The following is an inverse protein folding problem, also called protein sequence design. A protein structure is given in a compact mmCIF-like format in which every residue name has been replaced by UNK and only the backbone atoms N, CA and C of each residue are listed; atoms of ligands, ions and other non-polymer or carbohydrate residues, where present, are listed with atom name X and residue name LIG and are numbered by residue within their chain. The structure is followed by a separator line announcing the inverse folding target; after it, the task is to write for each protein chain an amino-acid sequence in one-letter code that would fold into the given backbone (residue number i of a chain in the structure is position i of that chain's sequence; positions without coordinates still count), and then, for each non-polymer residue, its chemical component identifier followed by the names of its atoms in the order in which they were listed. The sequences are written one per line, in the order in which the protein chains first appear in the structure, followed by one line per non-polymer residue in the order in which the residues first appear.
data_IF_881922399602
#
_entry.id   IF_881922399602
#
_cell.length_a   1.000
_cell.length_b   1.000
_cell.length_c   1.000
_cell.angle_alpha   90.00
_cell.angle_beta   90.00
_cell.angle_gamma   90.00
#
_symmetry.space_group_name_H-M   'P 1'
#
loop_
_entity.id
_entity.type
_entity.pdbx_description
1 polymer ?
#
# COMPACT_ATOMS: atom_id res chain seq x y z
N UNK A 1 -17.69 4.63 14.77
CA UNK A 1 -17.69 5.41 15.44
C UNK A 1 -18.82 6.51 15.85
N UNK A 2 -18.99 7.56 16.37
CA UNK A 2 -19.57 8.62 15.55
C UNK A 2 -18.96 9.83 15.18
N UNK A 3 -19.66 9.60 13.42
CA UNK A 3 -19.13 10.58 12.77
C UNK A 3 -19.07 11.97 12.87
N UNK A 4 -20.03 12.86 14.17
CA UNK A 4 -19.14 13.64 14.32
C UNK A 4 -17.93 13.51 14.79
N UNK A 5 -17.30 13.16 15.42
CA UNK A 5 -16.03 12.96 16.39
C UNK A 5 -15.53 12.62 15.29
N UNK A 6 -15.44 11.71 14.13
CA UNK A 6 -14.71 11.49 13.33
C UNK A 6 -14.57 12.97 12.23
N UNK A 7 -14.90 13.52 12.67
CA UNK A 7 -15.15 14.88 11.08
C UNK A 7 -14.11 15.94 12.35
N UNK A 8 -14.54 16.58 13.72
CA UNK A 8 -13.80 17.08 14.64
C UNK A 8 -12.25 16.63 14.73
N UNK A 9 -12.32 15.27 14.73
CA UNK A 9 -10.81 14.75 15.05
C UNK A 9 -9.91 14.37 13.31
N UNK A 10 -10.59 14.74 12.23
CA UNK A 10 -9.94 14.51 11.07
C UNK A 10 -10.07 13.17 10.56
N UNK A 11 -10.11 12.48 11.46
CA UNK A 11 -9.80 10.86 11.38
C UNK A 11 -10.86 10.39 10.16
N UNK A 12 -11.98 11.27 9.75
CA UNK A 12 -12.88 10.75 8.67
C UNK A 12 -12.31 10.65 7.20
N UNK A 13 -10.69 10.93 7.31
CA UNK A 13 -9.96 11.03 6.18
C UNK A 13 -8.96 9.72 5.77
N UNK A 14 -8.68 9.27 7.33
CA UNK A 14 -8.67 7.97 7.23
C UNK A 14 -8.94 6.72 6.32
N UNK A 15 -9.53 6.78 5.59
CA UNK A 15 -10.62 5.67 4.75
C UNK A 15 -10.25 4.73 4.39
N UNK A 16 -10.80 3.54 4.00
CA UNK A 16 -9.82 1.82 4.03
C UNK A 16 -9.38 1.82 2.89
N UNK A 17 -9.67 3.00 2.20
CA UNK A 17 -8.94 2.99 0.39
C UNK A 17 -7.46 3.63 0.51
N UNK A 18 -7.47 4.36 1.73
CA UNK A 18 -6.86 5.27 2.40
C UNK A 18 -5.04 3.85 3.07
N UNK A 19 -5.95 3.77 4.05
CA UNK A 19 -5.67 2.23 4.53
C UNK A 19 -4.59 1.27 3.84
N UNK A 20 -5.63 0.91 3.05
CA UNK A 20 -4.97 -0.33 1.90
C UNK A 20 -3.80 0.24 0.76
N UNK A 21 -4.06 1.49 0.41
CA UNK A 21 -3.01 2.33 -0.06
C UNK A 21 -1.40 2.32 0.07
N UNK A 22 -1.85 2.70 1.54
CA UNK A 22 -0.54 2.49 2.43
C UNK A 22 -0.22 1.56 2.68
N UNK A 23 -0.91 0.17 3.04
CA UNK A 23 -0.78 -1.16 3.25
C UNK A 23 0.42 -1.60 1.79
N UNK A 24 -0.44 -1.14 0.93
CA UNK A 24 0.05 -1.42 -0.51
C UNK A 24 1.59 -1.33 -0.76
N UNK A 25 1.54 -0.01 -0.48
CA UNK A 25 3.01 0.65 -0.40
C UNK A 25 4.21 0.14 0.15
N UNK A 26 4.04 -0.05 1.27
CA UNK A 26 4.87 -0.83 2.04
C UNK A 26 4.88 -2.58 2.15
N UNK A 27 3.70 -2.68 1.73
CA UNK A 27 4.13 -4.40 0.87
C UNK A 27 5.02 -4.09 -0.26
N UNK A 28 4.83 -3.72 -1.36
CA UNK A 28 5.75 -3.36 -2.25
C UNK A 28 7.29 -2.82 -1.91
N UNK A 29 7.32 -1.68 -0.93
CA UNK A 29 8.69 -1.39 -0.37
C UNK A 29 9.29 -2.64 0.39
N UNK A 30 8.23 -3.67 1.21
CA UNK A 30 8.84 -5.15 1.41
C UNK A 30 9.56 -5.73 0.63
N UNK A 31 9.22 -6.14 -0.37
CA UNK A 31 9.18 -6.77 -1.66
C UNK A 31 11.16 -6.50 -2.26
N UNK A 32 10.65 -4.80 -2.30
CA UNK A 32 12.11 -4.39 -2.95
C UNK A 32 13.26 -5.02 -2.14
N UNK A 33 12.96 -4.45 -0.75
CA UNK A 33 14.19 -4.50 0.47
C UNK A 33 14.18 -5.93 1.03
N UNK A 34 13.55 -7.11 0.93
CA UNK A 34 13.89 -8.38 1.09
C UNK A 34 14.65 -8.78 -0.07
N UNK A 35 14.03 -8.48 -1.31
CA UNK A 35 15.21 -8.98 -2.58
C UNK A 35 16.55 -8.08 -2.41
N UNK A 36 16.62 -6.62 -2.10
CA UNK A 36 18.40 -6.25 -1.48
C UNK A 36 18.93 -6.97 -0.77
N UNK A 37 18.16 -7.16 0.28
CA UNK A 37 18.76 -7.61 1.61
C UNK A 37 19.17 -9.04 1.07
N UNK A 38 18.85 -10.06 0.45
CA UNK A 38 18.98 -11.20 0.18
C UNK A 38 20.00 -11.39 -0.66
N UNK A 39 20.87 -10.18 -1.66
CA UNK A 39 22.14 -10.31 -2.41
C UNK A 39 23.29 -9.74 -1.66
N UNK A 40 22.71 -8.57 -1.16
CA UNK A 40 23.56 -8.52 -0.13
C UNK A 40 24.71 -9.19 1.37
N UNK A 41 23.65 -10.17 1.56
CA UNK A 41 23.47 -11.12 2.84
C UNK A 41 24.67 -12.15 2.34
N UNK A 42 25.85 -12.56 3.49
CA UNK A 42 27.24 -13.12 3.33
C UNK A 42 26.49 -14.68 3.84
N UNK A 43 26.10 -14.97 4.66
CA UNK A 43 25.52 -15.59 5.64
C UNK A 43 24.52 -16.82 5.15
N UNK A 44 24.89 -17.93 4.32
CA UNK A 44 23.90 -18.79 3.75
C UNK A 44 22.03 -19.26 4.47
N UNK A 45 22.60 -19.08 6.02
CA UNK A 45 21.23 -19.17 6.45
C UNK A 45 20.32 -18.08 6.74
N UNK A 46 20.66 -17.39 7.05
CA UNK A 46 20.46 -15.66 6.89
C UNK A 46 19.73 -15.52 5.33
N UNK A 47 20.70 -15.50 4.06
CA UNK A 47 20.41 -15.58 3.08
C UNK A 47 18.77 -16.45 2.58
N UNK A 48 18.68 -17.80 3.12
CA UNK A 48 17.43 -18.66 3.32
C UNK A 48 16.36 -18.15 3.98
N UNK A 49 16.31 -16.94 5.19
CA UNK A 49 15.14 -16.59 5.85
C UNK A 49 14.96 -15.51 5.22
N UNK A 50 15.97 -14.36 4.56
CA UNK A 50 15.08 -13.26 3.41
C UNK A 50 14.61 -13.67 2.55
N UNK A 51 14.70 -14.60 2.19
CA UNK A 51 14.45 -15.57 0.80
C UNK A 51 12.77 -16.16 0.76
N UNK A 52 12.62 -16.58 1.87
CA UNK A 52 11.37 -17.08 2.69
C UNK A 52 10.61 -15.80 2.73
N UNK A 53 10.94 -14.46 3.23
CA UNK A 53 10.13 -13.04 3.66
C UNK A 53 10.13 -12.26 2.88
N UNK A 54 10.87 -12.87 1.46
CA UNK A 54 10.49 -12.14 -0.06
C UNK A 54 9.31 -12.36 -0.71
N UNK A 55 9.41 -14.02 -0.59
CA UNK A 55 8.38 -14.80 -1.24
C UNK A 55 6.96 -14.36 -0.19
N UNK A 56 6.64 -14.38 0.83
CA UNK A 56 6.24 -14.19 1.60
C UNK A 56 5.95 -12.58 2.03
N UNK A 57 6.47 -11.73 1.66
CA UNK A 57 5.97 -10.08 0.99
C UNK A 57 5.16 -9.88 -0.44
N UNK A 58 5.84 -10.53 -1.55
CA UNK A 58 5.27 -11.12 -2.41
C UNK A 58 3.76 -11.36 -2.65
N UNK A 59 3.78 -12.80 -1.83
CA UNK A 59 2.19 -13.37 -1.39
C UNK A 59 1.31 -11.84 -0.32
N UNK A 60 1.77 -11.51 0.19
CA UNK A 60 1.05 -10.23 0.92
C UNK A 60 0.72 -9.06 -0.41
N UNK A 61 2.00 -8.80 -1.07
CA UNK A 61 1.52 -7.64 -1.76
C UNK A 61 0.11 -8.38 -2.73
N UNK A 62 0.18 -9.26 -3.20
CA UNK A 62 -0.77 -10.05 -4.46
C UNK A 62 -2.09 -9.83 -3.86
N UNK A 63 -2.48 -10.24 -2.42
CA UNK A 63 -3.48 -10.03 -1.28
C UNK A 63 -3.67 -8.72 -1.54
N UNK A 64 -3.42 -8.13 -1.21
CA UNK A 64 -3.79 -6.49 -1.40
C UNK A 64 -4.01 -6.11 -2.52
N UNK A 65 -2.86 -6.13 -3.35
CA UNK A 65 -3.54 -5.67 -4.70
C UNK A 65 -4.85 -6.25 -5.34
N UNK A 66 -4.57 -7.41 -5.01
CA UNK A 66 -6.25 -8.29 -5.53
C UNK A 66 -7.85 -7.83 -4.86
N UNK A 67 -7.62 -7.38 -3.69
CA UNK A 67 -8.34 -6.61 -2.91
C UNK A 67 -9.10 -5.54 -3.29
N UNK A 68 -7.67 -4.82 -3.40
CA UNK A 68 -7.85 -2.76 -4.06
C UNK A 68 -8.25 -3.02 -5.66
N UNK A 69 -7.90 -4.69 -6.11
CA UNK A 69 -8.44 -3.82 -7.70
C UNK A 69 -10.58 -4.23 -7.68
N UNK A 70 -10.74 -5.24 -6.49
CA UNK A 70 -11.39 -5.85 -6.24
C UNK A 70 -12.74 -4.39 -5.75
N UNK A 71 -11.89 -3.48 -5.30
CA UNK A 71 -12.70 -2.43 -4.73
C UNK A 71 -12.40 -1.66 -5.58
N UNK A 72 -12.04 -1.33 -7.34
CA UNK A 72 -11.98 -0.25 -7.71
C UNK A 72 -11.22 0.93 -7.21
N UNK A 73 -10.05 0.71 -6.04
CA UNK A 73 -8.87 1.41 -5.96
C UNK A 73 -7.62 1.31 -6.50
N UNK A 74 -7.56 0.36 -7.22
CA UNK A 74 -6.13 0.01 -8.03
C UNK A 74 -6.56 -0.65 -9.77
N UNK A 75 -6.12 -0.01 -10.17
CA UNK A 75 -6.32 -0.42 -11.93
C UNK A 75 -5.05 -0.71 -12.80
N UNK A 76 -4.19 -2.11 -12.18
CA UNK A 76 -2.90 -1.99 -12.53
C UNK A 76 -3.19 -2.02 -14.44
N UNK A 77 -4.11 -2.53 -15.24
CA UNK A 77 -4.31 -3.16 -16.42
C UNK A 77 -4.60 -1.92 -17.00
N UNK A 78 -5.25 -0.99 -16.18
CA UNK A 78 -5.71 0.54 -17.17
C UNK A 78 -4.99 1.78 -16.74
N UNK A 79 -3.76 1.89 -17.29
CA UNK A 79 -3.00 2.92 -16.68
C UNK A 79 -3.51 4.73 -16.96
N UNK A 80 -4.24 4.90 -17.48
CA UNK A 80 -5.05 6.31 -17.99
C UNK A 80 -6.18 6.06 -16.75
N UNK A 81 -6.93 4.93 -16.66
CA UNK A 81 -8.20 5.45 -15.54
C UNK A 81 -7.07 5.27 -14.19
N UNK A 82 -5.85 4.43 -14.11
CA UNK A 82 -5.47 4.70 -12.62
C UNK A 82 -4.43 5.91 -12.21
N UNK A 83 -4.03 6.47 -13.42
CA UNK A 83 -3.69 8.44 -13.48
C UNK A 83 -4.82 9.29 -13.16
N UNK A 84 -6.27 8.73 -13.63
CA UNK A 84 -7.44 9.84 -13.14
C UNK A 84 -7.63 9.38 -12.01
N UNK A 85 -7.64 8.46 -10.86
CA UNK A 85 -8.13 8.02 -9.99
C UNK A 85 -6.89 8.57 -8.77
N UNK A 86 -5.50 8.61 -9.65
CA UNK A 86 -4.29 9.00 -8.41
C UNK A 86 -4.52 10.90 -8.54
N UNK A 87 -4.80 11.60 -9.73
CA UNK A 87 -5.01 12.77 -9.63
C UNK A 87 -6.47 12.74 -8.43
N UNK A 88 -7.58 12.70 -9.00
CA UNK A 88 -8.35 12.93 -7.96
C UNK A 88 -7.99 12.60 -6.44
N UNK A 89 -7.17 11.56 -5.82
CA UNK A 89 -7.13 10.96 -4.56
C UNK A 89 -5.88 12.44 -4.29
N UNK A 90 -4.71 12.88 -5.15
CA UNK A 90 -3.90 14.00 -4.63
C UNK A 90 -4.89 15.33 -4.73
N UNK A 91 -5.70 15.57 -5.36
CA UNK A 91 -6.68 16.66 -5.22
C UNK A 91 -7.27 17.05 -3.99
N UNK A 92 -8.09 15.44 -3.53
CA UNK A 92 -8.47 15.27 -2.31
C UNK A 92 -7.90 15.21 -1.07
N UNK A 93 -6.39 15.06 -1.19
CA UNK A 93 -5.71 14.92 0.13
C UNK A 93 -5.17 16.53 -0.29
N UNK A 94 -5.09 17.50 -1.08
CA UNK A 94 -4.76 18.74 -0.99
C UNK A 94 -5.62 19.72 -0.16
N UNK A 95 -7.03 19.19 -0.52
CA UNK A 95 -8.16 19.88 0.23
C UNK A 95 -8.54 19.18 1.80
N UNK A 96 -7.88 18.02 1.78
CA UNK A 96 -8.25 17.73 3.32
C UNK A 96 -7.67 19.07 4.60
N UNK A 97 -8.66 19.08 5.74
CA UNK A 97 -8.21 19.88 6.84
C UNK A 97 -6.75 19.13 6.85
N UNK A 98 -5.58 20.33 7.08
CA UNK A 98 -4.53 20.26 7.70
C UNK A 98 -4.46 20.25 9.31
N UNK A 99 -4.16 19.30 10.00
CA UNK A 99 -3.92 19.22 11.42
C UNK A 99 -3.19 20.22 11.87
#
# INVERSE_FOLDING_TARGET
MNSLIERLTGMHTLTDQVVATDLLIAAKSGVRNYAMAATEVATPEIKAILAKQLDEAIDLHERIADYMIQKGWYHPWDVKEQLRLDLQNARTALNAPTL
#
